data_IF_097052829430
#
_entry.id   IF_097052829430
#
_cell.length_a   1.000
_cell.length_b   1.000
_cell.length_c   1.000
_cell.angle_alpha   90.00
_cell.angle_beta   90.00
_cell.angle_gamma   90.00
#
_symmetry.space_group_name_H-M   'P 1'
#
loop_
_entity.id
_entity.type
_entity.pdbx_description
1 polymer ?
#
# COMPACT_ATOMS: atom_id res chain seq x y z
N UNK A 1 -11.33 31.87 -36.44
CA UNK A 1 -11.68 30.39 -36.69
C UNK A 1 -12.51 29.52 -35.35
N UNK A 2 -13.08 28.85 -35.26
CA UNK A 2 -14.20 28.02 -34.10
C UNK A 2 -13.45 26.91 -33.36
N UNK A 3 -12.27 26.31 -33.97
CA UNK A 3 -11.21 25.87 -33.94
C UNK A 3 -9.89 26.52 -32.91
N UNK A 4 -9.79 27.84 -33.51
CA UNK A 4 -8.78 28.70 -32.74
C UNK A 4 -9.66 29.01 -31.02
N UNK A 5 -9.97 29.67 -31.15
CA UNK A 5 -11.30 29.60 -29.83
C UNK A 5 -11.64 28.32 -28.60
N UNK A 6 -11.89 27.07 -29.77
CA UNK A 6 -11.97 25.64 -29.06
C UNK A 6 -10.21 25.63 -28.12
N UNK A 7 -9.08 25.58 -29.06
CA UNK A 7 -7.87 25.10 -28.64
C UNK A 7 -7.74 26.38 -27.57
N UNK A 8 -7.85 27.45 -27.64
CA UNK A 8 -7.55 28.46 -26.94
C UNK A 8 -8.39 28.04 -25.16
N UNK A 9 -9.41 27.80 -25.35
CA UNK A 9 -9.83 28.02 -24.28
C UNK A 9 -9.49 26.29 -23.71
N UNK A 10 -9.44 25.34 -24.06
CA UNK A 10 -8.67 24.29 -23.93
C UNK A 10 -7.37 24.17 -23.31
N UNK A 11 -6.43 25.44 -23.71
CA UNK A 11 -5.36 25.74 -23.12
C UNK A 11 -5.69 26.37 -21.78
N UNK A 12 -6.12 26.97 -21.52
CA UNK A 12 -6.98 27.64 -19.93
C UNK A 12 -7.53 26.63 -19.03
N UNK A 13 -8.32 25.82 -19.82
CA UNK A 13 -8.76 24.21 -19.15
C UNK A 13 -7.69 23.68 -17.97
N UNK A 14 -6.67 23.06 -19.11
CA UNK A 14 -4.92 22.70 -18.86
C UNK A 14 -4.57 23.26 -17.48
N UNK A 15 -4.67 24.56 -17.48
CA UNK A 15 -3.99 25.43 -16.51
C UNK A 15 -4.97 25.70 -15.48
N UNK A 16 -6.37 25.80 -15.40
CA UNK A 16 -7.36 25.59 -14.20
C UNK A 16 -7.18 23.88 -13.58
N UNK A 17 -7.34 22.85 -14.75
CA UNK A 17 -7.47 21.63 -13.86
C UNK A 17 -6.06 21.42 -13.29
N UNK A 18 -4.81 21.77 -13.91
CA UNK A 18 -3.82 21.53 -12.88
C UNK A 18 -3.72 22.51 -11.90
N UNK A 19 -4.55 23.48 -11.45
CA UNK A 19 -4.39 24.20 -9.95
C UNK A 19 -5.67 23.48 -8.87
N UNK A 20 -6.80 23.60 -9.71
CA UNK A 20 -7.80 22.47 -9.61
C UNK A 20 -8.31 21.99 -10.20
N UNK A 21 -8.33 20.96 -9.76
CA UNK A 21 -8.73 19.49 -10.68
C UNK A 21 -10.40 19.72 -10.95
N UNK A 22 -11.12 20.69 -9.94
CA UNK A 22 -12.87 20.41 -10.26
C UNK A 22 -13.28 21.40 -10.20
N UNK A 23 -12.55 22.88 -10.06
CA UNK A 23 -13.14 24.26 -10.94
C UNK A 23 -12.61 23.99 -12.03
N UNK A 24 -11.68 23.17 -12.63
CA UNK A 24 -11.08 22.90 -14.33
C UNK A 24 -12.61 21.85 -15.03
N UNK A 25 -12.91 21.10 -14.22
CA UNK A 25 -14.17 20.73 -14.60
C UNK A 25 -15.76 20.88 -14.32
N UNK A 26 -15.91 21.69 -13.87
CA UNK A 26 -17.01 22.58 -13.59
C UNK A 26 -16.71 23.84 -14.52
N UNK A 27 -15.60 24.50 -15.13
CA UNK A 27 -15.46 25.22 -15.71
C UNK A 27 -15.70 24.80 -17.43
N UNK A 28 -15.08 23.30 -17.46
CA UNK A 28 -15.64 22.56 -18.83
C UNK A 28 -17.14 22.81 -19.43
N UNK A 29 -18.01 22.04 -17.86
CA UNK A 29 -19.31 22.21 -17.83
C UNK A 29 -19.47 23.50 -18.31
N UNK A 30 -19.71 24.46 -17.36
CA UNK A 30 -19.95 25.69 -17.77
C UNK A 30 -20.15 26.40 -19.04
N UNK A 31 -18.61 26.10 -19.83
CA UNK A 31 -18.76 26.53 -21.23
C UNK A 31 -19.20 25.59 -22.32
N UNK A 32 -19.54 24.68 -21.57
CA UNK A 32 -20.54 23.43 -22.71
C UNK A 32 -19.51 22.89 -23.43
N UNK A 33 -18.35 22.67 -23.38
CA UNK A 33 -17.11 21.83 -23.71
C UNK A 33 -17.15 20.28 -23.51
N UNK A 34 -17.90 20.08 -22.32
CA UNK A 34 -18.06 18.71 -21.20
C UNK A 34 -19.31 18.74 -21.17
N UNK A 35 -20.25 17.68 -21.12
CA UNK A 35 -21.75 17.26 -20.61
C UNK A 35 -21.26 16.81 -19.05
N UNK A 36 -22.27 17.58 -18.37
CA UNK A 36 -22.34 17.17 -16.62
C UNK A 36 -22.60 15.69 -16.63
N UNK A 37 -21.85 14.92 -16.76
CA UNK A 37 -22.38 13.19 -16.38
C UNK A 37 -21.15 12.77 -16.05
N UNK A 38 -21.35 11.33 -15.37
CA UNK A 38 -20.28 10.97 -15.06
C UNK A 38 -19.49 9.93 -16.10
N UNK A 39 -20.10 9.79 -17.06
CA UNK A 39 -19.54 9.38 -18.24
C UNK A 39 -18.86 9.64 -19.43
N UNK A 40 -18.99 10.80 -19.35
CA UNK A 40 -18.82 11.79 -20.54
C UNK A 40 -17.14 12.67 -19.03
N UNK A 41 -17.43 12.94 -18.14
CA UNK A 41 -15.99 13.17 -17.25
C UNK A 41 -15.19 12.01 -17.30
N UNK A 42 -15.90 11.20 -17.28
CA UNK A 42 -15.00 9.72 -17.07
C UNK A 42 -14.14 9.68 -18.41
N UNK A 43 -14.78 9.76 -19.81
CA UNK A 43 -14.30 9.48 -21.22
C UNK A 43 -13.01 10.88 -21.28
N UNK A 44 -13.00 12.12 -20.24
CA UNK A 44 -12.58 13.48 -21.11
C UNK A 44 -11.27 13.05 -19.87
N UNK A 45 -11.17 12.43 -18.82
CA UNK A 45 -10.19 12.52 -17.61
C UNK A 45 -9.64 10.88 -18.61
N UNK A 46 -9.98 10.05 -19.09
CA UNK A 46 -9.01 8.85 -19.51
C UNK A 46 -8.69 9.06 -21.07
N UNK A 47 -9.19 10.20 -21.98
CA UNK A 47 -8.30 10.90 -22.91
C UNK A 47 -7.01 11.02 -22.25
N UNK A 48 -6.96 12.07 -21.20
CA UNK A 48 -6.25 12.63 -20.63
C UNK A 48 -5.66 13.86 -21.42
N UNK A 49 -5.83 14.02 -22.58
CA UNK A 49 -5.31 15.07 -23.83
C UNK A 49 -5.04 16.53 -23.01
N UNK A 50 -3.56 16.79 -22.94
CA UNK A 50 -3.17 18.00 -21.99
C UNK A 50 -3.70 18.11 -20.50
N UNK A 51 -3.97 17.14 -19.91
CA UNK A 51 -4.20 16.92 -18.38
C UNK A 51 -2.58 16.40 -17.88
N UNK A 52 -2.32 17.05 -16.57
CA UNK A 52 -1.77 16.32 -15.75
C UNK A 52 -2.32 15.34 -15.13
N UNK A 53 -1.70 14.10 -15.11
CA UNK A 53 -1.98 12.99 -14.62
C UNK A 53 -2.47 13.15 -12.39
N UNK A 54 -1.58 14.08 -12.72
CA UNK A 54 -1.59 13.66 -10.52
C UNK A 54 -2.95 14.79 -10.40
N UNK A 55 -3.19 15.64 -11.51
CA UNK A 55 -4.50 16.24 -11.47
C UNK A 55 -5.53 15.41 -11.79
N UNK A 56 -5.63 14.63 -12.80
CA UNK A 56 -6.55 13.03 -12.69
C UNK A 56 -6.63 12.73 -11.49
N UNK A 57 -5.83 11.83 -10.88
CA UNK A 57 -5.24 11.60 -9.40
C UNK A 57 -6.07 12.25 -8.60
N UNK A 58 -5.92 13.48 -8.75
CA UNK A 58 -6.61 14.15 -7.68
C UNK A 58 -8.10 14.51 -7.53
N UNK A 59 -8.73 14.27 -8.84
CA UNK A 59 -9.66 14.55 -9.41
C UNK A 59 -10.67 13.22 -8.83
N UNK A 60 -10.44 12.71 -9.37
CA UNK A 60 -10.80 10.77 -9.18
C UNK A 60 -10.96 10.54 -7.22
N UNK A 61 -9.54 10.93 -6.77
CA UNK A 61 -9.48 10.71 -4.97
C UNK A 61 -10.50 11.46 -4.16
N UNK A 62 -11.50 12.36 -4.88
CA UNK A 62 -12.22 13.48 -3.96
C UNK A 62 -13.34 12.28 -3.62
N UNK A 63 -13.48 12.66 -2.63
CA UNK A 63 -14.92 12.18 -1.31
C UNK A 63 -16.32 12.16 -2.14
N UNK A 64 -16.22 13.55 -2.41
CA UNK A 64 -17.75 13.80 -2.87
C UNK A 64 -18.48 13.05 -4.16
N UNK A 65 -19.89 13.22 -3.84
CA UNK A 65 -20.56 12.19 -4.53
C UNK A 65 -20.40 12.66 -6.40
N UNK A 66 -20.58 13.33 -6.51
CA UNK A 66 -20.01 13.93 -7.99
C UNK A 66 -18.80 13.37 -8.67
N UNK A 67 -17.68 12.68 -8.08
CA UNK A 67 -16.67 12.43 -8.15
C UNK A 67 -16.41 10.98 -8.38
N UNK A 68 -17.48 10.22 -7.35
CA UNK A 68 -17.37 8.99 -6.82
C UNK A 68 -18.48 8.13 -8.70
N UNK A 69 -19.05 9.03 -9.19
CA UNK A 69 -19.70 8.11 -10.47
C UNK A 69 -18.87 8.23 -12.00
N UNK A 70 -18.14 9.54 -11.85
CA UNK A 70 -17.02 9.41 -12.50
C UNK A 70 -16.02 8.87 -12.42
N UNK A 71 -15.33 8.27 -11.47
CA UNK A 71 -14.72 7.44 -10.77
C UNK A 71 -15.08 5.57 -11.27
N UNK A 72 -16.03 5.52 -11.04
CA UNK A 72 -16.40 4.35 -11.59
C UNK A 72 -16.38 3.83 -12.96
N UNK A 73 -16.92 5.02 -13.33
CA UNK A 73 -17.36 5.17 -15.26
C UNK A 73 -15.55 5.42 -15.78
N UNK A 74 -14.24 5.51 -15.17
CA UNK A 74 -12.83 6.11 -15.63
C UNK A 74 -13.01 4.37 -15.14
N UNK A 75 -12.82 3.64 -14.00
CA UNK A 75 -12.29 2.07 -13.49
C UNK A 75 -13.07 1.46 -14.82
N UNK A 76 -14.13 1.44 -15.25
CA UNK A 76 -14.86 0.54 -16.08
C UNK A 76 -14.49 1.36 -18.10
N UNK A 77 -14.02 2.02 -17.84
CA UNK A 77 -13.26 2.10 -19.52
C UNK A 77 -11.92 1.17 -19.46
N UNK A 78 -11.07 0.53 -18.27
CA UNK A 78 -10.08 0.03 -18.94
C UNK A 78 -11.01 -1.21 -18.75
N UNK A 79 -10.28 -1.94 -19.73
CA UNK A 79 -10.58 -3.54 -20.40
C UNK A 79 -9.68 -4.26 -19.39
N UNK A 80 -10.06 -5.08 -18.46
CA UNK A 80 -9.29 -5.97 -17.53
C UNK A 80 -9.11 -7.24 -17.78
N UNK A 81 -10.48 -7.37 -19.01
CA UNK A 81 -10.63 -9.32 -19.39
C UNK A 81 -8.76 -9.90 -19.77
N UNK A 82 -9.26 -10.84 -19.03
CA UNK A 82 -8.20 -11.82 -19.86
C UNK A 82 -6.42 -11.50 -18.86
N UNK A 83 -6.49 -10.44 -18.35
CA UNK A 83 -5.39 -9.79 -17.76
C UNK A 83 -5.05 -10.23 -16.54
N UNK A 84 -3.85 -10.40 -16.10
CA UNK A 84 -3.23 -11.23 -14.99
C UNK A 84 -2.89 -9.67 -14.13
N UNK A 85 -3.53 -9.81 -12.38
CA UNK A 85 -3.25 -8.48 -11.47
C UNK A 85 -2.50 -7.37 -11.56
N UNK A 86 -1.00 -8.07 -12.24
CA UNK A 86 -0.01 -6.76 -12.39
C UNK A 86 -0.38 -6.36 -13.79
N UNK A 87 -0.69 -7.09 -14.94
CA UNK A 87 -0.98 -5.94 -16.43
C UNK A 87 -2.19 -5.32 -16.01
N UNK A 88 -3.37 -5.58 -15.36
CA UNK A 88 -4.33 -4.70 -14.93
C UNK A 88 -3.63 -3.65 -13.86
N UNK A 89 -3.03 -3.86 -13.06
CA UNK A 89 -2.29 -2.88 -12.03
C UNK A 89 -1.54 -1.88 -13.36
N UNK A 90 -0.61 -2.64 -13.86
CA UNK A 90 0.03 -1.74 -14.79
C UNK A 90 -0.97 -0.94 -16.06
N UNK A 91 -1.73 -1.05 -16.55
CA UNK A 91 -2.82 -0.27 -17.59
C UNK A 91 -3.45 0.87 -16.61
N UNK A 92 -3.89 0.37 -14.95
CA UNK A 92 -4.80 1.11 -14.11
C UNK A 92 -3.88 2.15 -14.01
N UNK A 93 -2.54 1.95 -13.28
CA UNK A 93 -1.55 3.06 -12.64
C UNK A 93 -0.70 3.88 -13.88
N UNK A 94 -1.01 3.50 -15.13
CA UNK A 94 -0.36 4.52 -16.41
C UNK A 94 -1.68 5.42 -16.39
N UNK A 95 -2.97 5.31 -16.17
CA UNK A 95 -3.73 6.31 -16.53
C UNK A 95 -3.81 7.38 -15.88
N UNK A 96 -3.72 7.46 -14.44
CA UNK A 96 -3.55 8.73 -13.33
C UNK A 96 -2.27 8.37 -12.30
N UNK A 97 -1.88 9.15 -11.48
CA UNK A 97 -0.68 9.46 -10.11
C UNK A 97 -1.62 9.32 -9.02
N UNK A 98 -1.46 8.76 -7.99
CA UNK A 98 -1.60 8.51 -7.07
C UNK A 98 -1.28 9.20 -6.16
N UNK A 99 -1.63 10.10 -5.28
CA UNK A 99 -1.40 11.05 -4.73
C UNK A 99 -1.10 10.99 -3.07
N UNK A 100 0.10 11.28 -3.59
CA UNK A 100 1.30 10.47 -1.97
C UNK A 100 0.99 11.06 -0.41
N UNK A 101 -0.14 10.93 -0.19
CA UNK A 101 -0.35 11.69 1.17
C UNK A 101 -0.80 10.21 1.96
N UNK A 102 -0.31 9.62 2.35
CA UNK A 102 -0.37 8.17 3.29
C UNK A 102 -1.75 7.85 4.05
N UNK A 103 -2.07 9.59 4.81
CA UNK A 103 -3.68 9.90 5.23
C UNK A 103 -4.57 9.50 4.47
N UNK A 104 -4.42 9.93 2.99
CA UNK A 104 -5.55 9.34 1.77
C UNK A 104 -5.35 8.44 1.38
N UNK A 105 -5.59 7.22 2.02
CA UNK A 105 -5.56 5.94 1.12
C UNK A 105 -6.95 6.10 0.25
N UNK A 106 -6.22 6.26 -1.45
CA UNK A 106 -6.61 6.65 -2.99
C UNK A 106 -8.19 5.68 -2.79
N UNK A 107 -9.10 6.16 -3.11
CA UNK A 107 -10.37 5.51 -3.34
C UNK A 107 -10.29 5.09 -4.56
N UNK A 108 -9.59 5.52 -5.69
CA UNK A 108 -9.27 4.87 -6.88
C UNK A 108 -8.80 3.68 -6.74
N UNK A 109 -8.03 2.69 -5.79
CA UNK A 109 -7.63 1.92 -5.07
C UNK A 109 -8.72 0.93 -4.57
N UNK A 110 -9.58 1.14 -4.29
CA UNK A 110 -10.89 0.43 -3.75
C UNK A 110 -11.91 0.34 -4.67
N UNK A 111 -12.41 1.25 -5.84
CA UNK A 111 -13.21 0.83 -7.24
C UNK A 111 -12.22 0.10 -7.89
N UNK A 112 -10.71 -0.09 -8.01
CA UNK A 112 -10.37 -1.20 -9.00
C UNK A 112 -10.67 -2.51 -8.94
N UNK A 113 -10.44 -3.27 -7.50
CA UNK A 113 -10.78 -4.69 -7.54
C UNK A 113 -11.90 -5.13 -7.79
N UNK A 114 -13.37 -3.98 -7.18
CA UNK A 114 -14.72 -4.31 -7.93
C UNK A 114 -14.72 -4.89 -9.68
N UNK A 115 -13.77 -3.74 -10.01
CA UNK A 115 -14.33 -3.36 -11.61
C UNK A 115 -13.14 -4.91 -11.82
N UNK A 116 -11.57 -5.49 -11.50
CA UNK A 116 -10.91 -6.78 -11.75
C UNK A 116 -11.39 -7.92 -11.61
N UNK A 117 -12.23 -7.90 -10.67
CA UNK A 117 -13.18 -9.27 -10.04
C UNK A 117 -14.39 -9.41 -11.48
N UNK A 118 -15.02 -8.17 -11.24
CA UNK A 118 -16.43 -8.39 -12.40
C UNK A 118 -15.74 -9.16 -13.91
N UNK A 119 -14.48 -8.90 -14.24
CA UNK A 119 -13.82 -8.81 -15.40
C UNK A 119 -13.22 -10.16 -15.72
N UNK A 120 -12.64 -10.67 -14.17
CA UNK A 120 -12.08 -11.84 -14.27
C UNK A 120 -12.25 -12.97 -12.88
N UNK A 121 -13.77 -12.99 -12.65
CA UNK A 121 -14.16 -13.96 -11.64
C UNK A 121 -13.93 -15.37 -11.15
N UNK A 122 -13.20 -16.00 -12.16
CA UNK A 122 -12.34 -17.10 -11.57
C UNK A 122 -10.97 -16.85 -11.13
N UNK A 123 -10.28 -15.55 -11.31
CA UNK A 123 -9.02 -15.38 -10.49
C UNK A 123 -9.27 -14.87 -9.41
N UNK A 124 -10.66 -13.91 -9.02
CA UNK A 124 -10.41 -13.44 -7.68
C UNK A 124 -12.05 -13.63 -7.19
N UNK A 125 -12.02 -14.31 -6.74
CA UNK A 125 -13.54 -14.62 -6.13
C UNK A 125 -13.92 -13.73 -5.26
N UNK A 126 -13.01 -13.01 -4.62
CA UNK A 126 -13.34 -11.79 -2.78
C UNK A 126 -12.75 -10.99 -3.81
N UNK A 127 -13.28 -9.53 -3.65
CA UNK A 127 -12.87 -7.88 -4.05
C UNK A 127 -12.18 -7.70 -2.80
N UNK A 128 -12.01 -8.17 -1.76
CA UNK A 128 -11.08 -7.98 -0.37
C UNK A 128 -9.87 -8.30 -0.99
N UNK A 129 -9.31 -9.44 -1.19
CA UNK A 129 -8.54 -10.24 -1.59
C UNK A 129 -7.74 -9.59 -2.54
N UNK A 130 -8.38 -9.48 -3.94
CA UNK A 130 -8.00 -8.15 -5.02
C UNK A 130 -7.58 -7.46 -4.63
N UNK A 131 -8.34 -6.42 -3.88
CA UNK A 131 -7.67 -5.16 -2.93
C UNK A 131 -6.33 -5.46 -2.29
N UNK A 132 -6.21 -6.14 -1.06
CA UNK A 132 -5.09 -6.58 -0.24
C UNK A 132 -3.56 -7.26 -1.17
N UNK A 133 -4.34 -8.33 -2.03
CA UNK A 133 -2.97 -8.58 -3.21
C UNK A 133 -2.68 -7.39 -4.27
N UNK A 134 -3.07 -6.18 -4.46
CA UNK A 134 -3.01 -5.01 -4.99
C UNK A 134 -2.03 -4.60 -4.67
N UNK A 135 -2.57 -3.81 -3.26
CA UNK A 135 -1.05 -2.96 -2.36
C UNK A 135 -0.41 -4.15 -2.49
N UNK A 136 -0.27 -5.29 -1.80
CA UNK A 136 1.25 -6.21 -1.76
C UNK A 136 2.21 -6.25 -2.86
N UNK A 137 1.29 -5.87 -4.05
CA UNK A 137 2.49 -6.09 -5.07
C UNK A 137 2.69 -4.74 -5.60
N UNK A 138 2.04 -3.74 -5.14
CA UNK A 138 2.53 -1.73 -5.47
C UNK A 138 3.40 -2.27 -4.09
N UNK A 139 3.88 -2.72 -3.43
CA UNK A 139 4.86 -2.50 -1.77
C UNK A 139 5.79 -3.16 -2.55
N UNK A 140 5.27 -4.30 -3.08
CA UNK A 140 6.23 -5.43 -3.65
C UNK A 140 7.26 -4.57 -4.43
N UNK A 141 6.91 -3.58 -5.38
CA UNK A 141 7.53 -2.94 -6.15
C UNK A 141 8.35 -2.13 -5.81
N UNK A 142 8.59 -0.94 -4.49
CA UNK A 142 9.03 -0.28 -4.06
C UNK A 142 9.82 -1.30 -3.79
N UNK A 143 9.52 -2.51 -2.72
CA UNK A 143 10.47 -3.55 -2.15
C UNK A 143 11.67 -4.01 -3.06
N UNK A 144 11.41 -3.92 -4.09
CA UNK A 144 12.31 -4.61 -5.08
C UNK A 144 13.30 -3.68 -5.85
N UNK A 145 12.71 -2.48 -6.29
CA UNK A 145 12.97 -1.25 -7.22
C UNK A 145 13.85 -0.03 -6.44
N UNK A 146 13.40 -0.13 -5.20
CA UNK A 146 13.34 1.37 -4.94
C UNK A 146 14.87 1.40 -3.84
N UNK A 147 16.11 2.06 -4.32
CA UNK A 147 17.41 2.15 -4.05
C UNK A 147 17.85 1.88 -2.84
N UNK A 148 16.88 2.57 -2.14
CA UNK A 148 16.98 3.02 -0.02
C UNK A 148 16.72 1.87 0.56
N UNK A 149 15.90 0.72 -0.32
CA UNK A 149 15.41 -0.44 0.19
C UNK A 149 16.46 -1.35 -0.18
N UNK A 150 17.52 -1.79 1.17
CA UNK A 150 18.61 -2.16 0.73
C UNK A 150 18.43 -4.12 1.21
N UNK A 151 17.14 -4.79 1.51
CA UNK A 151 16.53 -5.69 1.90
C UNK A 151 15.71 -6.01 1.01
N UNK A 152 15.85 -6.45 -0.21
CA UNK A 152 14.90 -7.11 -1.22
C UNK A 152 13.99 -8.72 -0.81
N UNK A 153 12.91 -8.54 -0.98
CA UNK A 153 12.24 -9.78 -0.33
C UNK A 153 12.29 -10.86 -1.27
N UNK A 154 12.68 -11.91 -0.86
CA UNK A 154 12.85 -13.27 -1.84
C UNK A 154 10.96 -13.75 -2.62
N UNK A 155 11.14 -14.67 -3.86
CA UNK A 155 9.80 -14.65 -3.86
C UNK A 155 9.38 -15.57 -2.74
N UNK A 156 9.77 -16.75 -1.98
CA UNK A 156 9.83 -17.67 -0.77
C UNK A 156 8.92 -16.63 0.23
N UNK A 157 9.78 -15.65 0.34
CA UNK A 157 8.95 -14.46 1.25
C UNK A 157 8.39 -13.91 0.87
N UNK A 158 7.79 -13.38 -0.52
CA UNK A 158 6.89 -12.70 -0.68
C UNK A 158 5.26 -14.02 -0.33
N UNK A 159 5.44 -15.36 -0.93
CA UNK A 159 4.36 -16.10 -1.14
C UNK A 159 4.36 -16.62 0.51
N UNK A 160 4.85 -16.13 1.63
CA UNK A 160 4.78 -16.12 2.79
C UNK A 160 3.77 -15.30 3.59
N UNK A 161 4.61 -14.53 2.84
CA UNK A 161 3.83 -12.97 3.64
C UNK A 161 2.53 -12.89 3.28
N UNK A 162 2.04 -13.37 1.92
CA UNK A 162 0.46 -13.37 1.38
C UNK A 162 -0.45 -14.39 1.85
N UNK A 163 0.37 -15.77 2.90
CA UNK A 163 -0.21 -16.65 3.49
C UNK A 163 -1.33 -16.53 4.40
N UNK A 164 -2.38 -17.07 4.40
CA UNK A 164 -4.46 -16.38 4.95
C UNK A 164 -4.51 -15.11 4.25
N UNK A 165 -4.33 -14.64 3.15
CA UNK A 165 -4.84 -13.28 2.12
C UNK A 165 -6.38 -13.43 1.83
N UNK A 166 -6.58 -14.93 1.68
CA UNK A 166 -8.18 -14.63 0.62
C UNK A 166 -8.82 -15.33 1.90
N UNK A 167 -9.45 -14.72 2.38
CA UNK A 167 -10.64 -14.48 4.05
C UNK A 167 -9.84 -15.95 4.99
N UNK A 168 -8.68 -16.45 5.56
CA UNK A 168 -7.60 -17.05 6.13
C UNK A 168 -7.41 -18.04 5.34
N UNK A 169 -7.78 -18.18 3.86
CA UNK A 169 -7.23 -19.17 3.17
C UNK A 169 -5.75 -18.94 2.22
N UNK A 170 -5.28 -20.06 1.67
CA UNK A 170 -3.84 -19.28 0.90
C UNK A 170 -4.44 -19.31 -0.79
N UNK A 171 -3.64 -18.16 -1.38
CA UNK A 171 -3.69 -18.62 -2.95
C UNK A 171 -2.83 -19.17 -3.55
N UNK A 172 -3.20 -19.73 -4.83
CA UNK A 172 -2.22 -20.82 -5.09
C UNK A 172 -0.91 -20.43 -5.25
N UNK A 173 0.43 -21.09 -4.82
CA UNK A 173 1.91 -20.91 -4.94
C UNK A 173 2.51 -19.75 -6.29
N UNK A 174 1.94 -20.77 -7.34
CA UNK A 174 2.14 -20.63 -8.11
C UNK A 174 1.20 -19.05 -8.93
N UNK A 175 0.41 -18.52 -8.46
CA UNK A 175 -0.15 -17.05 -9.07
C UNK A 175 1.24 -16.33 -8.08
N UNK A 176 1.15 -16.42 -7.01
CA UNK A 176 1.76 -15.38 -5.99
C UNK A 176 3.15 -15.52 -6.65
N UNK A 177 3.78 -16.57 -7.06
CA UNK A 177 5.00 -16.83 -7.90
C UNK A 177 5.17 -15.74 -8.73
N UNK A 178 4.15 -16.10 -9.91
CA UNK A 178 4.08 -15.05 -11.21
C UNK A 178 4.12 -13.93 -11.12
N UNK A 179 3.33 -13.46 -9.69
CA UNK A 179 3.23 -12.22 -9.55
C UNK A 179 4.33 -11.17 -9.26
N UNK A 180 5.27 -12.14 -8.37
CA UNK A 180 6.67 -11.63 -7.68
C UNK A 180 7.56 -11.57 -9.56
N UNK A 181 7.42 -12.58 -10.05
CA UNK A 181 8.71 -12.64 -11.20
C UNK A 181 8.20 -11.53 -11.88
N UNK A 182 6.88 -11.02 -11.84
CA UNK A 182 6.61 -10.18 -12.65
C UNK A 182 6.88 -8.99 -12.49
N UNK A 183 6.60 -8.24 -11.69
CA UNK A 183 7.24 -7.40 -10.56
C UNK A 183 8.83 -7.09 -10.30
N UNK A 184 9.57 -8.23 -10.43
CA UNK A 184 10.84 -8.10 -10.35
C UNK A 184 11.75 -8.01 -11.71
N UNK A 185 10.73 -8.76 -13.45
CA UNK A 185 11.45 -8.36 -14.15
C UNK A 185 11.24 -7.32 -14.76
N UNK A 186 10.19 -6.49 -14.03
CA UNK A 186 9.63 -5.00 -14.84
C UNK A 186 9.16 -4.21 -14.13
N UNK A 187 9.46 -3.19 -12.97
CA UNK A 187 9.01 -2.40 -12.39
C UNK A 187 7.52 -1.79 -13.17
N UNK A 188 6.86 -1.23 -11.88
CA UNK A 188 5.79 -0.33 -12.67
C UNK A 188 6.30 0.98 -13.21
N UNK A 189 5.59 1.25 -14.54
CA UNK A 189 6.17 2.45 -15.13
C UNK A 189 5.17 3.41 -14.47
N UNK A 190 5.58 4.57 -14.07
CA UNK A 190 5.09 5.80 -13.49
C UNK A 190 4.82 7.05 -14.78
N UNK A 191 3.60 7.19 -15.30
CA UNK A 191 3.76 9.00 -15.79
C UNK A 191 4.36 9.79 -15.08
N UNK A 192 5.68 10.99 -16.03
CA UNK A 192 6.52 11.29 -15.94
C UNK A 192 5.65 12.86 -15.72
N UNK A 193 5.28 13.70 -14.82
CA UNK A 193 4.66 14.71 -15.00
C UNK A 193 5.58 15.77 -14.18
N UNK A 194 6.33 15.61 -13.33
CA UNK A 194 7.65 16.68 -12.52
C UNK A 194 7.99 15.62 -11.06
N UNK A 195 9.62 14.70 -11.54
CA UNK A 195 10.12 14.70 -10.75
C UNK A 195 9.99 14.09 -9.33
N UNK A 196 8.42 14.12 -8.26
CA UNK A 196 8.74 13.67 -7.16
C UNK A 196 7.67 11.81 -7.39
N UNK A 197 8.39 11.02 -7.90
CA UNK A 197 7.71 9.91 -7.67
C UNK A 197 7.54 9.55 -6.31
N UNK A 198 6.10 8.65 -6.40
CA UNK A 198 5.81 8.28 -5.42
C UNK A 198 5.62 6.49 -4.94
N UNK A 199 5.98 5.69 -5.88
CA UNK A 199 6.32 4.55 -5.42
C UNK A 199 7.86 4.64 -4.86
N UNK A 200 8.31 5.93 -4.50
CA UNK A 200 9.83 5.99 -4.09
C UNK A 200 9.06 6.92 -2.17
N UNK A 201 7.87 7.52 -2.54
CA UNK A 201 7.60 8.55 -1.03
C UNK A 201 6.49 7.67 0.01
N UNK A 202 5.85 6.55 -0.44
CA UNK A 202 5.01 5.88 0.55
C UNK A 202 5.33 5.76 1.64
N UNK A 203 7.04 5.54 2.12
CA UNK A 203 7.68 4.93 3.54
C UNK A 203 9.02 6.05 3.49
N UNK A 204 8.30 6.89 4.47
CA UNK A 204 9.69 6.85 5.38
C UNK A 204 9.74 6.92 6.86
N UNK A 205 9.36 5.82 7.62
CA UNK A 205 9.47 5.44 8.42
C UNK A 205 10.82 5.38 9.24
N UNK A 206 11.70 5.50 10.44
CA UNK A 206 12.75 5.68 10.36
C UNK A 206 13.80 4.12 9.93
N UNK A 207 12.48 2.93 10.15
CA UNK A 207 13.14 1.95 9.82
C UNK A 207 11.91 0.95 9.83
N UNK A 208 11.59 0.32 8.90
CA UNK A 208 10.26 -0.40 8.12
C UNK A 208 11.38 -2.21 7.79
N UNK A 209 10.33 -2.93 8.25
CA UNK A 209 10.76 -4.57 7.84
C UNK A 209 10.06 -5.58 8.08
N UNK A 210 10.16 -6.70 7.81
CA UNK A 210 9.50 -7.96 8.21
C UNK A 210 10.48 -8.58 9.18
N UNK A 211 9.72 -8.99 10.67
CA UNK A 211 9.90 -9.58 11.49
C UNK A 211 8.94 -10.81 12.25
N UNK A 212 10.07 -11.72 12.61
CA UNK A 212 8.96 -12.59 13.32
C UNK A 212 8.84 -12.41 14.86
N UNK A 213 7.75 -12.47 15.42
CA UNK A 213 7.41 -12.04 16.94
C UNK A 213 7.00 -13.89 17.42
N UNK A 214 7.96 -14.00 18.08
CA UNK A 214 7.69 -15.00 18.96
C UNK A 214 6.25 -14.46 20.14
N UNK A 215 5.16 -15.88 20.02
CA UNK A 215 3.93 -15.61 20.55
C UNK A 215 4.40 -16.19 21.85
N UNK A 216 3.86 -15.64 23.07
CA UNK A 216 3.75 -15.38 24.48
C UNK A 216 3.01 -16.74 25.37
N UNK A 217 2.35 -17.44 24.55
CA UNK A 217 1.56 -18.91 25.16
C UNK A 217 2.66 -20.12 25.17
N UNK A 218 1.70 -21.20 25.88
CA UNK A 218 2.38 -22.25 25.69
C UNK A 218 2.80 -23.35 24.49
N UNK A 219 2.04 -22.47 23.62
CA UNK A 219 2.64 -23.06 21.78
C UNK A 219 3.34 -21.59 21.45
N UNK A 220 4.65 -21.64 21.49
CA UNK A 220 5.52 -20.80 21.15
C UNK A 220 5.83 -20.78 19.04
N UNK A 221 4.71 -20.48 18.95
CA UNK A 221 4.73 -20.33 17.52
C UNK A 221 4.79 -18.76 17.19
N UNK A 222 5.67 -19.04 15.90
CA UNK A 222 6.30 -17.09 15.41
C UNK A 222 5.39 -16.55 14.71
N UNK A 223 4.77 -15.75 14.68
CA UNK A 223 4.36 -14.70 13.74
C UNK A 223 4.58 -13.52 13.10
N UNK A 224 4.59 -13.82 11.65
CA UNK A 224 5.37 -12.96 10.83
C UNK A 224 4.63 -11.60 10.87
N UNK A 225 5.46 -10.42 10.97
CA UNK A 225 4.73 -8.92 11.52
C UNK A 225 5.00 -7.93 10.32
N UNK A 226 4.78 -6.81 9.83
CA UNK A 226 5.45 -5.61 9.46
C UNK A 226 5.48 -4.84 10.68
N UNK A 227 6.58 -4.81 10.27
CA UNK A 227 7.62 -3.49 11.75
C UNK A 227 7.28 -2.52 11.31
N UNK A 228 7.01 -1.21 11.98
CA UNK A 228 7.34 0.35 11.44
C UNK A 228 7.74 0.73 12.77
N UNK A 229 9.54 1.20 12.69
CA UNK A 229 9.62 1.86 14.11
C UNK A 229 9.55 3.37 13.54
N UNK A 230 9.07 4.25 14.32
CA UNK A 230 8.16 5.91 14.28
C UNK A 230 8.28 6.11 15.65
N UNK A 231 8.94 7.49 16.21
CA UNK A 231 8.28 8.25 17.30
C UNK A 231 8.64 7.26 18.77
N UNK A 232 9.81 6.92 18.66
CA UNK A 232 10.17 5.68 19.84
C UNK A 232 8.83 5.03 20.31
N UNK A 233 8.55 4.18 19.01
CA UNK A 233 7.22 3.20 19.40
C UNK A 233 7.31 2.45 18.06
N UNK A 234 7.12 1.11 18.69
CA UNK A 234 7.84 -0.01 17.69
C UNK A 234 6.50 -1.09 17.23
N UNK A 235 5.78 -0.42 15.73
CA UNK A 235 4.10 -0.69 15.57
C UNK A 235 4.76 -2.12 15.10
N UNK A 236 3.71 -2.61 15.19
CA UNK A 236 3.74 -4.13 14.12
C UNK A 236 2.30 -4.30 13.88
N UNK A 237 2.47 -4.73 12.43
CA UNK A 237 0.72 -4.57 11.55
C UNK A 237 0.32 -6.27 11.45
N UNK A 238 -0.49 -7.06 10.66
CA UNK A 238 -0.70 -7.69 10.63
C UNK A 238 -0.43 -8.02 8.62
N UNK A 239 -0.76 -7.33 8.17
CA UNK A 239 -0.26 -6.65 6.95
C UNK A 239 0.03 -5.56 6.54
N UNK A 240 1.20 -5.01 5.59
CA UNK A 240 1.79 -3.82 5.51
C UNK A 240 0.68 -2.72 5.20
N UNK A 241 -0.34 -3.15 4.38
CA UNK A 241 -1.78 -2.09 4.15
C UNK A 241 -2.94 -2.26 5.34
N UNK A 242 -2.48 -2.53 6.37
CA UNK A 242 -3.32 -2.63 7.77
C UNK A 242 -3.41 -0.76 8.11
N UNK A 243 -4.32 -0.07 7.83
CA UNK A 243 -4.35 1.35 8.43
C UNK A 243 -4.25 1.61 10.18
N UNK A 244 -4.54 0.25 10.72
CA UNK A 244 -4.58 -0.15 12.33
C UNK A 244 -3.38 -0.59 12.59
N UNK A 245 -2.41 -0.91 13.78
CA UNK A 245 -1.54 -1.43 13.81
C UNK A 245 -2.18 -2.41 14.93
N UNK A 246 -1.73 -4.09 14.35
CA UNK A 246 -1.72 -4.90 15.49
C UNK A 246 -1.63 -5.43 16.58
N UNK A 247 -0.77 -4.11 16.51
CA UNK A 247 -0.25 -3.70 18.28
C UNK A 247 1.06 -2.83 18.39
N UNK A 248 1.55 -2.02 19.46
CA UNK A 248 1.94 -0.78 19.60
C UNK A 248 3.14 -1.39 21.02
N UNK A 249 3.73 -1.08 21.05
CA UNK A 249 5.05 -1.33 21.71
C UNK A 249 5.97 -0.06 21.82
N UNK A 250 5.99 0.57 22.88
CA UNK A 250 6.12 2.34 23.42
C UNK A 250 7.92 1.18 23.67
N UNK A 251 8.82 1.96 23.30
CA UNK A 251 10.35 1.38 23.50
C UNK A 251 10.78 2.20 25.04
N UNK A 252 10.32 3.63 25.27
CA UNK A 252 9.82 4.07 26.62
C UNK A 252 10.78 3.05 28.04
N UNK A 253 11.62 3.42 28.33
CA UNK A 253 12.84 2.18 29.41
C UNK A 253 12.77 1.13 28.90
N UNK A 254 12.52 0.95 27.91
CA UNK A 254 13.16 -0.74 27.10
C UNK A 254 14.48 -0.47 26.78
N UNK A 255 15.87 -1.71 26.85
CA UNK A 255 16.39 -2.01 26.62
C UNK A 255 16.61 -3.61 25.75
N UNK A 256 17.41 -3.32 24.68
CA UNK A 256 17.76 -5.08 23.85
C UNK A 256 18.82 -5.95 24.42
N UNK A 257 18.50 -7.23 24.59
CA UNK A 257 19.45 -8.09 24.76
C UNK A 257 19.73 -8.89 23.12
N UNK A 258 20.42 -8.99 22.60
CA UNK A 258 21.25 -10.30 21.80
C UNK A 258 21.04 -11.36 22.46
N UNK A 259 20.16 -12.04 22.14
CA UNK A 259 20.08 -13.48 22.66
C UNK A 259 20.30 -14.79 21.30
N UNK A 260 21.13 -15.61 21.87
CA UNK A 260 21.86 -16.50 21.17
C UNK A 260 20.41 -17.95 21.56
N UNK A 261 19.48 -17.93 20.78
CA UNK A 261 18.70 -19.25 21.26
C UNK A 261 18.99 -20.31 20.32
N UNK A 262 18.79 -21.88 20.92
CA UNK A 262 20.15 -23.16 20.68
C UNK A 262 19.75 -23.46 19.00
N UNK A 263 18.45 -22.69 18.26
CA UNK A 263 18.42 -22.88 17.36
C UNK A 263 17.59 -22.04 15.60
N UNK A 264 17.78 -20.79 16.22
CA UNK A 264 17.63 -19.82 15.72
C UNK A 264 18.22 -18.91 15.36
N UNK A 265 19.25 -18.51 14.54
CA UNK A 265 20.09 -17.35 14.75
C UNK A 265 19.40 -16.02 14.18
N UNK A 266 20.02 -15.15 15.01
CA UNK A 266 19.59 -13.61 14.63
C UNK A 266 17.96 -13.51 15.40
N UNK A 267 17.92 -13.98 16.88
CA UNK A 267 17.23 -12.99 17.63
C UNK A 267 17.97 -12.08 18.52
N UNK A 268 16.91 -10.77 18.95
CA UNK A 268 16.53 -9.86 20.24
C UNK A 268 15.78 -9.84 21.26
N UNK A 269 15.86 -9.34 22.20
CA UNK A 269 14.45 -9.51 23.29
C UNK A 269 14.70 -7.89 23.77
N UNK A 270 13.29 -7.22 23.49
CA UNK A 270 12.96 -5.96 24.03
C UNK A 270 12.31 -6.64 25.70
N UNK A 271 12.94 -5.89 26.95
CA UNK A 271 12.99 -6.01 28.60
C UNK A 271 13.23 -4.41 28.93
N UNK A 272 12.83 -4.79 30.06
CA UNK A 272 13.05 -3.59 31.01
C UNK A 272 14.51 -3.52 31.73
N UNK A 273 15.22 -2.87 31.95
CA UNK A 273 15.94 -2.98 32.72
C UNK A 273 16.22 -3.06 34.30
N UNK A 274 17.31 -3.64 35.34
CA UNK A 274 16.94 -3.38 36.64
C UNK A 274 15.82 -3.69 37.42
N UNK A 275 14.88 -4.24 36.87
CA UNK A 275 13.64 -5.11 37.41
C UNK A 275 13.29 -6.09 36.67
N UNK A 276 13.63 -7.44 37.93
CA UNK A 276 12.83 -8.85 37.17
C UNK A 276 11.49 -8.85 37.57
N UNK A 277 10.90 -8.91 36.75
CA UNK A 277 9.10 -9.31 36.71
C UNK A 277 8.30 -8.26 36.45
N UNK A 278 8.48 -6.92 35.97
CA UNK A 278 7.68 -5.73 35.58
C UNK A 278 7.72 -6.33 34.43
N UNK A 279 5.98 -6.00 34.00
CA UNK A 279 5.47 -6.22 32.81
C UNK A 279 5.18 -4.68 31.51
N UNK A 280 6.17 -5.19 30.28
CA UNK A 280 5.94 -3.73 29.49
C UNK A 280 4.66 -4.17 28.74
N UNK A 281 4.54 -2.79 29.10
CA UNK A 281 2.68 -2.17 28.87
C UNK A 281 2.43 -2.28 27.29
N UNK A 282 2.08 -2.48 26.53
CA UNK A 282 2.18 -2.35 25.18
C UNK A 282 0.34 -2.12 24.87
N UNK A 283 -0.37 -1.92 23.44
CA UNK A 283 -1.26 -2.19 22.89
C UNK A 283 -1.48 -3.47 22.14
N UNK A 284 -2.64 -3.37 22.10
CA UNK A 284 -2.98 -5.36 20.64
C UNK A 284 -4.36 -4.96 20.42
N UNK A 285 -4.83 -5.25 19.15
CA UNK A 285 -5.73 -5.24 18.39
C UNK A 285 -6.38 -7.02 19.02
N UNK A 286 -7.59 -6.89 19.69
CA UNK A 286 -8.42 -8.06 19.93
C UNK A 286 -9.03 -8.54 18.21
N UNK A 287 -9.88 -9.48 18.10
CA UNK A 287 -10.60 -10.04 17.17
C UNK A 287 -11.78 -9.40 16.60
N UNK A 288 -12.30 -8.44 17.61
CA UNK A 288 -13.40 -7.66 17.21
C UNK A 288 -13.00 -6.27 16.93
N UNK A 289 -11.24 -6.37 16.96
CA UNK A 289 -10.90 -4.70 16.32
C UNK A 289 -10.87 -3.90 17.35
N UNK A 290 -11.22 -3.77 19.06
CA UNK A 290 -11.04 -3.26 20.01
C UNK A 290 -9.65 -3.09 20.11
N UNK A 291 -8.66 -2.13 20.35
CA UNK A 291 -7.61 -2.09 20.64
C UNK A 291 -8.00 -2.10 22.42
N UNK A 292 -6.81 -3.45 23.10
CA UNK A 292 -6.64 -3.47 24.27
C UNK A 292 -5.73 -3.50 24.89
N UNK A 293 -4.95 -3.38 26.34
CA UNK A 293 -3.79 -3.24 27.15
C UNK A 293 -3.68 -4.35 26.85
N UNK A 294 -2.22 -5.02 26.66
CA UNK A 294 -1.43 -5.72 26.96
C UNK A 294 -0.11 -5.74 27.72
N UNK A 295 0.05 -7.08 27.93
CA UNK A 295 1.34 -6.96 29.20
C UNK A 295 2.38 -8.33 28.57
N UNK A 296 3.51 -7.77 28.38
CA UNK A 296 4.67 -8.74 28.05
C UNK A 296 5.43 -8.74 29.80
N UNK A 297 6.56 -10.03 29.63
CA UNK A 297 7.52 -9.75 30.56
C UNK A 297 8.67 -9.57 29.01
N UNK A 298 8.55 -10.22 28.45
CA UNK A 298 9.70 -9.85 27.09
C UNK A 298 8.95 -10.21 25.68
N UNK A 299 9.51 -9.31 25.50
CA UNK A 299 9.26 -9.15 23.91
C UNK A 299 10.86 -9.99 22.95
N UNK A 300 10.13 -10.81 22.29
CA UNK A 300 11.20 -11.97 21.21
C UNK A 300 11.18 -11.74 20.06
N UNK A 301 11.92 -11.00 19.52
CA UNK A 301 12.06 -10.89 18.00
C UNK A 301 13.07 -11.66 17.07
N UNK A 302 12.88 -11.95 16.06
CA UNK A 302 13.94 -12.47 15.21
C UNK A 302 13.71 -11.88 13.81
N UNK A 303 15.38 -11.62 13.44
CA UNK A 303 15.35 -11.09 11.74
C UNK A 303 15.61 -12.14 11.11
N UNK A 304 15.10 -11.91 9.95
CA UNK A 304 15.65 -13.40 8.98
C UNK A 304 16.80 -13.52 8.87
N UNK A 305 17.70 -12.48 8.95
CA UNK A 305 19.34 -12.77 9.08
C UNK A 305 19.78 -11.72 10.17
N UNK A 306 21.65 -12.03 9.63
CA UNK A 306 22.63 -11.48 11.15
C UNK A 306 22.73 -9.97 10.80
N UNK A 307 22.76 -9.58 9.69
CA UNK A 307 23.43 -8.30 9.21
C UNK A 307 21.80 -7.39 9.60
N UNK A 308 20.38 -7.94 9.56
CA UNK A 308 19.59 -7.40 9.74
C UNK A 308 19.16 -7.62 11.13
N UNK A 309 19.73 -8.24 12.12
CA UNK A 309 19.42 -7.71 13.49
C UNK A 309 19.97 -6.56 13.98
N UNK A 310 21.13 -6.89 13.65
CA UNK A 310 22.13 -5.25 14.01
C UNK A 310 22.09 -3.99 13.48
N UNK A 311 21.11 -4.28 12.44
CA UNK A 311 20.92 -2.93 11.74
C UNK A 311 19.00 -2.62 12.80
N UNK A 312 18.56 -3.49 12.76
CA UNK A 312 16.89 -3.00 13.94
C UNK A 312 17.22 -2.91 15.22
N UNK A 313 18.12 -3.25 15.68
CA UNK A 313 18.61 -2.87 17.31
C UNK A 313 19.58 -1.95 17.32
N UNK A 314 20.19 -1.02 16.16
CA UNK A 314 21.04 0.29 16.35
C UNK A 314 20.12 1.31 16.75
N UNK A 315 18.56 1.29 15.79
CA UNK A 315 17.84 2.58 15.40
C UNK A 315 17.09 2.96 17.06
N UNK A 316 16.79 1.19 18.18
CA UNK A 316 16.06 0.73 18.80
C UNK A 316 16.76 1.48 20.47
#
# INVERSE_FOLDING_TARGET
SKTLQRNQKMGMVSKKLNTDSQNGIQFLVENKLLQHTAKDIAHFLYKGEGLNKTAIGDYLGKREEFNIGPLHAFVDLHEFIDLKLVQALRRFLWSFRLLGKAQKMDWTMEAFPQCCCLCNPSVFPCTDTCYILSFTVITLNTSLHNPNVRDKPSAKCFIMMNHGIDDGGDLPKDLLGNLYESIRSEPFKIPEDNGNDLTHTFFNPNREGWLLKLGCGWVKMSKCHWFILTNNCLCYFKYMTDKEPWGIIPLENLSIHKVKYPQKLHCFELYIPNNKGQLIRACKTEADGHMVEWYHIIYRILAPACDQKDKWIKPI
#
